data_IF_682425525367
#
_entry.id   IF_682425525367
#
_cell.length_a   1.000
_cell.length_b   1.000
_cell.length_c   1.000
_cell.angle_alpha   90.00
_cell.angle_beta   90.00
_cell.angle_gamma   90.00
#
_symmetry.space_group_name_H-M   'P 1'
#
loop_
_entity.id
_entity.type
_entity.pdbx_description
1 polymer ?
#
# COMPACT_ATOMS: atom_id res chain seq x y z
N UNK A 1 -28.93 -6.65 -2.29
CA UNK A 1 -28.28 -8.01 -1.32
C UNK A 1 -27.18 -7.81 -2.19
N UNK A 2 -26.12 -7.77 -0.80
CA UNK A 2 -25.13 -7.43 -0.73
C UNK A 2 -24.20 -8.76 -0.56
N UNK A 3 -23.20 -9.04 -1.71
CA UNK A 3 -23.07 -10.25 -1.40
C UNK A 3 -21.44 -10.36 -0.69
N UNK A 4 -21.67 -11.24 -0.15
CA UNK A 4 -20.64 -11.47 1.20
C UNK A 4 -18.98 -11.78 0.69
N UNK A 5 -17.73 -11.77 2.01
CA UNK A 5 -16.82 -11.41 1.10
C UNK A 5 -15.41 -12.73 1.46
N UNK A 6 -14.59 -13.59 0.95
CA UNK A 6 -14.63 -12.82 -0.91
C UNK A 6 -15.69 -13.64 -1.31
N UNK A 7 -16.25 -14.64 -0.61
CA UNK A 7 -17.66 -15.68 -0.92
C UNK A 7 -18.14 -16.38 0.09
N UNK A 8 -19.52 -15.77 0.56
CA UNK A 8 -19.98 -16.28 1.30
C UNK A 8 -20.22 -15.85 3.26
N UNK A 9 -21.17 -16.11 3.46
CA UNK A 9 -21.08 -15.43 4.75
C UNK A 9 -20.39 -15.90 5.88
N UNK A 10 -19.47 -14.71 6.44
CA UNK A 10 -18.88 -14.82 7.88
C UNK A 10 -19.73 -13.42 7.78
N UNK A 11 -20.51 -13.46 9.59
CA UNK A 11 -21.30 -12.84 9.82
C UNK A 11 -20.15 -11.23 10.00
N UNK A 12 -21.07 -10.79 9.67
CA UNK A 12 -20.26 -9.30 9.81
C UNK A 12 -20.14 -8.83 10.84
N UNK A 13 -18.78 -8.44 11.37
CA UNK A 13 -17.99 -8.12 12.64
C UNK A 13 -18.80 -7.47 13.41
N UNK A 14 -19.51 -7.91 14.43
CA UNK A 14 -20.63 -7.67 15.13
C UNK A 14 -20.06 -5.66 15.46
N UNK A 15 -21.40 -4.93 14.84
CA UNK A 15 -20.87 -3.63 15.56
C UNK A 15 -20.48 -3.12 16.90
N UNK A 16 -19.46 -3.39 17.02
CA UNK A 16 -18.88 -3.18 18.00
C UNK A 16 -19.44 -1.75 18.71
N UNK A 17 -19.85 -2.02 19.72
CA UNK A 17 -20.80 -0.68 20.76
C UNK A 17 -19.41 0.36 20.84
N UNK A 18 -20.09 1.50 20.53
CA UNK A 18 -18.82 2.68 21.22
C UNK A 18 -18.45 2.86 22.39
N UNK A 19 -17.53 2.68 22.36
CA UNK A 19 -16.93 2.14 23.77
C UNK A 19 -17.39 3.32 25.08
N UNK A 20 -18.02 3.09 26.14
CA UNK A 20 -18.68 3.76 27.24
C UNK A 20 -18.23 4.95 27.89
N UNK A 21 -16.81 4.51 27.10
CA UNK A 21 -15.98 5.43 28.17
C UNK A 21 -15.69 7.32 27.72
N UNK A 22 -16.47 8.30 28.52
CA UNK A 22 -16.07 9.30 28.22
C UNK A 22 -14.51 10.10 28.57
N UNK A 23 -13.78 9.89 27.59
CA UNK A 23 -12.24 10.58 27.37
C UNK A 23 -12.31 11.78 28.68
N UNK A 24 -11.43 11.94 29.37
CA UNK A 24 -11.17 13.31 30.33
C UNK A 24 -10.83 14.50 29.47
N UNK A 25 -11.43 15.64 29.38
CA UNK A 25 -11.60 16.74 28.61
C UNK A 25 -10.29 17.21 27.49
N UNK A 26 -9.47 17.13 28.25
CA UNK A 26 -8.11 17.36 27.62
C UNK A 26 -6.98 16.40 27.04
N UNK A 27 -7.09 15.13 27.21
CA UNK A 27 -5.90 13.97 26.82
C UNK A 27 -6.35 13.55 25.90
N UNK A 28 -7.17 13.26 25.30
CA UNK A 28 -8.17 11.98 24.72
C UNK A 28 -8.21 12.55 23.06
N UNK A 29 -7.29 11.70 22.33
CA UNK A 29 -7.69 11.72 21.23
C UNK A 29 -9.01 12.04 20.28
N UNK A 30 -9.73 12.03 20.57
CA UNK A 30 -11.07 12.08 20.20
C UNK A 30 -11.78 13.66 20.61
N UNK A 31 -10.40 14.50 21.05
CA UNK A 31 -10.59 16.23 20.40
C UNK A 31 -11.90 16.30 19.67
N UNK A 32 -12.70 16.75 19.77
CA UNK A 32 -13.47 16.97 18.78
C UNK A 32 -13.16 17.32 17.40
N UNK A 33 -13.46 16.51 16.76
CA UNK A 33 -13.30 16.46 14.92
C UNK A 33 -13.68 17.98 14.56
N UNK A 34 -12.83 18.67 14.44
CA UNK A 34 -13.09 19.96 13.72
C UNK A 34 -13.91 19.71 12.06
N UNK A 35 -15.15 20.01 12.35
CA UNK A 35 -15.77 20.28 11.59
C UNK A 35 -14.95 21.06 10.16
N UNK A 36 -14.31 20.68 9.17
CA UNK A 36 -14.15 21.64 8.10
C UNK A 36 -12.36 21.09 7.98
N UNK A 37 -11.69 20.12 9.36
CA UNK A 37 -10.28 19.54 8.84
C UNK A 37 -10.35 19.28 7.24
N UNK A 38 -9.55 19.54 6.25
CA UNK A 38 -8.62 19.20 5.13
C UNK A 38 -8.65 17.55 5.30
N UNK A 39 -9.76 16.99 4.30
CA UNK A 39 -9.13 15.58 3.98
C UNK A 39 -7.97 15.13 3.11
N UNK A 40 -7.36 14.46 3.84
CA UNK A 40 -6.13 13.36 3.40
C UNK A 40 -6.34 12.31 2.40
N UNK A 41 -6.10 12.65 1.06
CA UNK A 41 -5.79 11.17 0.59
C UNK A 41 -4.82 10.47 0.39
N UNK A 42 -5.26 9.08 0.22
CA UNK A 42 -3.90 8.47 -0.08
C UNK A 42 -5.02 7.54 -1.07
N UNK A 43 -3.47 6.79 -1.64
CA UNK A 43 -3.57 5.28 -2.86
C UNK A 43 -2.91 4.44 -2.41
N UNK A 44 -3.27 2.78 -3.16
CA UNK A 44 -2.70 1.78 -2.17
C UNK A 44 -2.75 0.78 -4.41
N UNK A 45 -1.74 0.71 -4.42
CA UNK A 45 -1.80 0.05 -5.72
C UNK A 45 -1.66 -1.44 -5.28
N UNK A 46 -2.71 -2.01 -5.65
CA UNK A 46 -2.63 -4.07 -5.61
C UNK A 46 -2.64 -5.00 -6.59
N UNK A 47 -1.72 -5.75 -6.23
CA UNK A 47 -0.76 -6.27 -7.35
C UNK A 47 -1.08 -7.85 -7.23
N UNK A 48 -1.04 -8.46 -8.10
CA UNK A 48 -0.97 -10.23 -7.86
C UNK A 48 0.10 -10.80 -7.17
N UNK A 49 0.46 -12.19 -7.32
CA UNK A 49 1.61 -12.73 -7.01
C UNK A 49 3.00 -12.88 -7.89
N UNK A 50 2.58 -12.18 -8.80
CA UNK A 50 3.49 -11.44 -10.11
C UNK A 50 3.91 -10.49 -10.37
N UNK A 51 3.02 -9.37 -9.29
CA UNK A 51 3.83 -8.42 -9.48
C UNK A 51 3.31 -7.31 -9.92
N UNK A 52 2.16 -8.01 -10.86
CA UNK A 52 1.13 -7.26 -11.70
C UNK A 52 -0.09 -6.62 -11.43
N UNK A 53 -0.44 -5.12 -11.49
CA UNK A 53 -1.69 -4.14 -11.04
C UNK A 53 -2.72 -4.96 -11.17
N UNK A 54 -3.61 -4.99 -10.12
CA UNK A 54 -4.78 -5.79 -10.38
C UNK A 54 -6.07 -5.32 -10.63
N UNK A 55 -6.26 -4.77 -12.03
CA UNK A 55 -7.46 -3.97 -12.12
C UNK A 55 -8.91 -4.37 -11.65
N UNK A 56 -10.18 -3.46 -11.25
CA UNK A 56 -11.18 -4.22 -10.91
C UNK A 56 -11.08 -4.75 -9.25
N UNK A 57 -10.13 -5.35 -8.38
CA UNK A 57 -9.83 -6.54 -7.95
C UNK A 57 -10.84 -5.69 -6.81
N UNK A 58 -11.63 -6.33 -5.98
CA UNK A 58 -12.52 -6.72 -4.89
C UNK A 58 -11.27 -6.52 -3.43
N UNK A 59 -11.73 -5.41 -2.64
CA UNK A 59 -10.65 -5.46 -1.89
C UNK A 59 -11.68 -4.68 -0.69
N UNK A 60 -10.81 -4.99 0.68
CA UNK A 60 -11.03 -4.34 2.18
C UNK A 60 -10.03 -3.66 2.57
N UNK A 61 -10.41 -2.79 2.97
CA UNK A 61 -9.20 -1.94 3.56
C UNK A 61 -9.94 -1.55 5.03
N UNK A 62 -8.98 -1.67 5.73
CA UNK A 62 -9.56 -1.77 7.28
C UNK A 62 -8.09 -0.60 7.85
N UNK A 63 -8.76 0.20 8.93
CA UNK A 63 -7.92 0.90 9.31
C UNK A 63 -8.02 1.19 10.71
N UNK A 64 -7.50 0.76 11.64
CA UNK A 64 -7.82 0.78 13.21
C UNK A 64 -8.84 -0.42 13.22
N UNK A 65 -8.79 -1.31 12.62
CA UNK A 65 -10.01 -2.59 12.46
C UNK A 65 -10.91 -1.76 11.82
N UNK A 66 -11.18 -0.65 11.36
CA UNK A 66 -12.32 0.37 10.53
C UNK A 66 -12.63 -0.24 9.12
N UNK A 67 -13.25 -0.98 8.81
CA UNK A 67 -13.54 -0.92 7.16
C UNK A 67 -13.58 0.46 6.69
N UNK A 68 -13.04 1.02 6.26
CA UNK A 68 -13.03 2.40 4.93
C UNK A 68 -13.33 2.61 4.04
N UNK A 69 -13.60 1.19 3.17
CA UNK A 69 -13.92 1.37 1.54
C UNK A 69 -15.13 0.84 1.43
N UNK A 70 -16.07 0.64 2.52
CA UNK A 70 -17.36 0.34 2.35
C UNK A 70 -18.63 0.41 0.85
N UNK A 71 -18.42 1.57 0.68
CA UNK A 71 -18.74 2.44 -0.62
C UNK A 71 -18.51 1.66 -1.55
N UNK A 72 -16.93 1.71 -1.45
CA UNK A 72 -16.07 1.27 -2.95
C UNK A 72 -15.54 0.08 -2.82
N UNK A 73 -15.63 -1.08 -2.77
CA UNK A 73 -15.15 -2.34 -2.34
C UNK A 73 -14.09 -2.59 -3.82
N UNK A 74 -13.95 -2.00 -4.42
CA UNK A 74 -13.48 -2.43 -5.94
C UNK A 74 -12.03 -0.88 -6.35
N UNK A 75 -11.03 -1.80 -6.62
CA UNK A 75 -10.13 -1.27 -7.11
C UNK A 75 -10.61 -0.65 -8.49
N UNK A 76 -9.69 0.60 -8.77
CA UNK A 76 -9.85 1.27 -10.04
C UNK A 76 -9.44 0.18 -11.64
N UNK A 77 -9.66 0.76 -12.67
CA UNK A 77 -8.96 0.23 -13.53
C UNK A 77 -7.26 0.23 -13.74
N UNK A 78 -6.50 0.57 -13.17
CA UNK A 78 -5.04 0.75 -12.51
C UNK A 78 -5.24 -0.36 -11.51
N UNK A 79 -5.82 -0.69 -10.77
CA UNK A 79 -5.79 -1.75 -9.78
C UNK A 79 -4.98 -0.95 -8.21
N UNK A 80 -5.58 0.53 -8.47
CA UNK A 80 -5.46 1.48 -7.47
C UNK A 80 -7.05 1.33 -6.69
N UNK A 81 -6.42 1.69 -5.02
CA UNK A 81 -7.80 2.14 -4.02
C UNK A 81 -7.40 3.05 -3.87
N UNK A 82 -8.27 3.97 -3.91
CA UNK A 82 -7.68 6.07 -3.06
C UNK A 82 -9.13 5.95 -2.25
N UNK A 83 -8.64 6.32 -0.64
CA UNK A 83 -9.48 6.60 0.34
C UNK A 83 -9.15 8.10 0.70
N UNK A 84 -9.80 8.63 1.11
CA UNK A 84 -10.22 9.74 1.50
C UNK A 84 -10.65 10.49 3.19
N UNK A 85 -9.56 10.26 3.99
CA UNK A 85 -10.08 10.29 5.37
C UNK A 85 -9.25 11.89 6.01
N UNK A 86 -9.60 11.98 7.70
CA UNK A 86 -9.54 13.42 7.73
C UNK A 86 -8.03 13.30 8.27
N UNK A 87 -7.48 12.10 8.47
CA UNK A 87 -5.95 11.72 8.86
C UNK A 87 -5.37 10.36 8.08
N UNK A 88 -4.41 11.00 7.29
CA UNK A 88 -3.52 9.44 6.75
C UNK A 88 -2.98 8.79 7.92
N UNK A 89 -3.68 7.86 7.93
CA UNK A 89 -3.25 6.57 8.75
C UNK A 89 -1.52 6.39 9.00
N UNK A 90 -1.29 5.69 9.78
CA UNK A 90 0.47 5.07 9.59
C UNK A 90 0.64 4.00 8.67
N UNK A 91 -0.62 3.37 9.23
CA UNK A 91 -0.65 1.76 8.20
C UNK A 91 -1.65 1.81 8.39
N UNK A 92 -2.62 0.62 7.45
CA UNK A 92 -3.71 -0.10 6.60
C UNK A 92 -3.31 -1.50 5.86
N UNK A 93 -4.13 -2.12 6.63
CA UNK A 93 -4.76 -3.69 6.58
C UNK A 93 -5.21 -3.70 5.24
N UNK A 94 -4.75 -3.90 4.32
CA UNK A 94 -5.87 -4.34 3.10
C UNK A 94 -5.93 -5.97 2.41
N UNK A 95 -7.11 -6.68 2.10
CA UNK A 95 -7.40 -7.83 1.58
C UNK A 95 -8.16 -7.54 0.27
N UNK A 96 -7.49 -8.31 -0.27
CA UNK A 96 -8.00 -8.46 -2.14
C UNK A 96 -7.77 -9.37 -3.16
N UNK A 97 -9.03 -9.73 -3.86
CA UNK A 97 -8.81 -10.98 -4.68
C UNK A 97 -9.31 -10.27 -5.78
N UNK A 98 -8.88 -10.56 -6.68
CA UNK A 98 -9.36 -10.62 -8.15
C UNK A 98 -11.25 -10.64 -8.54
N UNK A 99 -11.94 -10.28 -9.03
CA UNK A 99 -13.46 -9.62 -9.05
C UNK A 99 -13.76 -11.08 -10.00
N UNK A 100 -13.23 -11.83 -10.72
CA UNK A 100 -14.19 -12.60 -11.76
C UNK A 100 -13.28 -14.14 -11.14
N UNK A 101 -12.39 -14.49 -9.98
CA UNK A 101 -11.66 -15.37 -9.89
C UNK A 101 -12.17 -16.43 -8.92
N UNK A 102 -12.62 -17.71 -9.61
CA UNK A 102 -13.19 -18.97 -8.73
C UNK A 102 -12.00 -19.02 -7.79
N UNK A 103 -13.31 -19.90 -6.60
CA UNK A 103 -11.86 -19.84 -5.43
C UNK A 103 -10.92 -20.72 -5.16
N UNK A 104 -9.48 -19.97 -5.21
CA UNK A 104 -8.27 -20.16 -5.04
C UNK A 104 -7.92 -20.59 -3.95
N UNK A 105 -7.32 -21.28 -2.96
CA UNK A 105 -6.78 -21.21 -1.73
C UNK A 105 -5.85 -19.84 -1.80
N UNK A 106 -5.15 -19.20 -2.30
CA UNK A 106 -4.20 -18.24 -1.96
C UNK A 106 -4.55 -17.21 -1.89
N UNK A 107 -6.25 -16.94 -1.97
CA UNK A 107 -7.42 -15.70 -2.02
C UNK A 107 -7.63 -16.00 -0.49
N UNK A 108 -8.23 -14.82 0.19
CA UNK A 108 -7.83 -13.39 -0.24
C UNK A 108 -6.00 -13.22 -0.05
N UNK A 109 -5.75 -12.09 -0.63
CA UNK A 109 -4.41 -11.97 -0.81
C UNK A 109 -4.35 -10.77 0.80
N UNK A 110 -3.79 -10.54 1.55
CA UNK A 110 -3.63 -9.68 2.57
C UNK A 110 -2.27 -9.26 3.05
N UNK A 111 -2.27 -7.75 3.38
CA UNK A 111 -0.67 -6.67 3.70
C UNK A 111 -1.38 -5.94 4.31
N UNK A 112 -0.11 -5.49 5.21
CA UNK A 112 -0.10 -4.38 5.45
C UNK A 112 0.83 -2.82 4.75
N UNK A 113 -0.11 -1.80 4.53
CA UNK A 113 0.89 -1.02 4.04
C UNK A 113 1.15 -0.04 4.41
N UNK A 114 1.66 0.77 4.58
CA UNK A 114 2.37 2.23 5.35
C UNK A 114 1.75 3.06 4.57
N UNK A 115 0.85 4.09 4.85
CA UNK A 115 0.16 4.73 4.47
C UNK A 115 0.78 6.14 4.56
N UNK A 116 1.06 6.35 5.71
CA UNK A 116 2.09 7.62 5.90
C UNK A 116 3.77 7.63 5.46
N UNK A 117 3.92 8.19 4.52
CA UNK A 117 5.53 8.37 4.46
C UNK A 117 6.20 9.52 4.75
N UNK A 118 5.63 10.60 5.09
CA UNK A 118 5.70 11.64 5.86
C UNK A 118 6.59 11.29 6.90
N UNK A 119 8.17 11.30 7.08
CA UNK A 119 9.04 10.89 8.02
C UNK A 119 9.95 11.97 8.08
N UNK A 120 10.52 12.14 9.25
CA UNK A 120 11.82 13.11 8.90
C UNK A 120 13.41 12.18 8.58
N UNK A 121 13.17 10.72 8.08
CA UNK A 121 13.71 10.08 7.55
C UNK A 121 13.87 9.50 6.08
N UNK A 122 14.55 10.03 4.88
CA UNK A 122 13.96 9.23 3.35
C UNK A 122 14.77 8.10 3.57
N UNK A 123 15.40 7.35 4.41
CA UNK A 123 16.18 5.98 4.09
C UNK A 123 14.70 5.43 5.00
N UNK A 124 13.87 5.44 5.89
CA UNK A 124 12.94 5.79 6.48
C UNK A 124 11.43 5.16 5.43
N UNK A 125 11.25 6.49 4.56
CA UNK A 125 10.34 6.15 3.64
C UNK A 125 10.42 5.29 2.63
N UNK A 126 11.99 5.10 2.45
CA UNK A 126 12.32 4.07 1.33
C UNK A 126 11.49 2.68 1.76
N UNK A 127 12.11 2.21 2.61
CA UNK A 127 12.18 1.26 3.44
C UNK A 127 10.28 0.67 3.52
N UNK A 128 9.84 1.73 3.66
CA UNK A 128 8.27 2.07 3.77
C UNK A 128 7.65 1.32 2.47
N UNK A 129 7.95 2.03 1.41
CA UNK A 129 8.14 2.05 -0.35
C UNK A 129 7.98 0.61 -0.59
N UNK A 130 9.42 0.04 0.06
CA UNK A 130 10.08 -1.48 0.07
C UNK A 130 8.89 -2.40 0.65
N UNK A 131 8.86 -1.86 1.27
CA UNK A 131 7.95 -3.00 1.76
C UNK A 131 6.36 -2.93 1.18
N UNK A 132 5.49 -1.67 1.13
CA UNK A 132 4.77 -2.09 0.35
C UNK A 132 4.24 -2.54 -1.45
N UNK A 133 5.62 -2.49 -1.41
CA UNK A 133 6.17 -3.26 -3.05
C UNK A 133 6.12 -4.77 -2.90
N UNK A 134 6.65 -5.58 -1.86
CA UNK A 134 6.98 -6.65 -1.04
C UNK A 134 8.28 -6.92 -1.31
N UNK A 135 9.10 -5.86 -0.78
CA UNK A 135 10.45 -6.07 -0.99
C UNK A 135 11.12 -6.10 0.71
N UNK A 136 10.23 -6.88 1.45
CA UNK A 136 10.37 -6.63 3.07
C UNK A 136 11.23 -8.04 3.54
N UNK A 137 11.74 -8.91 2.49
CA UNK A 137 11.82 -10.22 2.89
C UNK A 137 13.74 -10.45 4.32
N UNK A 138 14.30 -9.32 3.74
CA UNK A 138 15.23 -9.48 4.65
C UNK A 138 15.51 -8.45 5.87
N UNK A 139 16.24 -8.25 6.77
CA UNK A 139 16.31 -7.50 7.88
C UNK A 139 17.25 -6.42 7.41
N UNK A 140 18.36 -6.63 6.59
CA UNK A 140 19.05 -5.49 6.08
C UNK A 140 18.02 -4.78 5.05
N UNK A 141 18.31 -3.42 5.04
CA UNK A 141 17.54 -2.70 3.98
C UNK A 141 18.13 -2.75 2.36
N UNK A 142 19.83 -2.93 2.47
CA UNK A 142 20.36 -3.03 1.61
C UNK A 142 19.92 -4.29 0.90
N UNK A 143 19.43 -5.63 1.60
CA UNK A 143 19.32 -6.33 0.66
C UNK A 143 18.10 -6.60 -0.33
N UNK A 144 17.16 -6.19 0.57
CA UNK A 144 16.25 -5.83 -0.13
C UNK A 144 16.31 -4.20 -0.88
N UNK A 145 17.09 -3.49 -1.45
CA UNK A 145 17.27 -2.88 -2.15
C UNK A 145 18.01 -4.00 -3.55
N UNK A 146 18.92 -4.79 -3.11
CA UNK A 146 19.45 -5.67 -4.40
C UNK A 146 18.28 -6.54 -4.93
N UNK A 147 16.94 -7.10 -3.79
CA UNK A 147 15.89 -7.60 -4.39
C UNK A 147 15.56 -6.69 -5.32
N UNK A 148 15.05 -6.13 -5.00
CA UNK A 148 14.33 -4.93 -6.07
C UNK A 148 14.71 -4.70 -7.25
N UNK A 149 16.23 -4.54 -7.19
CA UNK A 149 17.35 -4.19 -8.45
C UNK A 149 17.33 -5.39 -9.03
N UNK A 150 17.35 -6.42 -8.52
CA UNK A 150 17.29 -7.48 -9.97
C UNK A 150 16.06 -8.18 -10.42
N UNK A 151 14.88 -7.57 -9.54
CA UNK A 151 13.13 -7.76 -9.91
C UNK A 151 13.30 -6.82 -11.23
N UNK A 152 13.59 -5.50 -11.14
CA UNK A 152 13.69 -4.62 -12.35
C UNK A 152 14.62 -4.87 -13.16
N UNK A 153 15.27 -5.62 -13.55
CA UNK A 153 16.16 -6.17 -14.39
C UNK A 153 17.63 -4.91 -14.22
N UNK A 154 17.84 -4.44 -13.18
CA UNK A 154 19.23 -3.54 -13.13
C UNK A 154 20.17 -4.42 -13.54
N UNK A 155 21.44 -3.99 -14.33
CA UNK A 155 22.94 -4.78 -14.49
C UNK A 155 23.57 -4.18 -13.47
N UNK A 156 23.53 -3.38 -12.64
CA UNK A 156 24.42 -2.93 -11.58
C UNK A 156 23.63 -3.20 -10.27
N UNK A 157 24.28 -4.21 -9.38
CA UNK A 157 23.14 -4.77 -7.81
C UNK A 157 23.91 -3.67 -6.77
N UNK A 158 24.10 -2.91 -6.58
CA UNK A 158 24.62 -2.10 -5.83
C UNK A 158 24.36 -2.26 -4.36
N UNK A 159 22.81 -2.44 -4.16
CA UNK A 159 22.08 -2.09 -3.04
C UNK A 159 21.79 -0.71 -1.80
N UNK A 160 22.56 0.05 -2.99
CA UNK A 160 22.41 1.68 -2.08
C UNK A 160 20.96 1.96 -2.68
N UNK A 161 20.68 2.88 -1.92
CA UNK A 161 19.45 3.46 -2.08
C UNK A 161 19.17 4.81 -2.77
N UNK A 162 20.70 5.21 -3.17
CA UNK A 162 20.84 6.71 -3.89
C UNK A 162 20.97 6.16 -5.31
N UNK A 163 20.76 4.86 -5.58
CA UNK A 163 21.15 4.16 -7.24
C UNK A 163 19.31 4.06 -7.56
N UNK A 164 18.27 4.17 -6.62
CA UNK A 164 16.99 3.99 -6.85
C UNK A 164 15.90 4.78 -6.39
N UNK A 165 15.98 5.76 -5.83
CA UNK A 165 15.49 6.23 -4.34
C UNK A 165 14.12 7.20 -5.31
N UNK A 166 14.67 7.60 -6.38
CA UNK A 166 13.41 8.49 -7.47
C UNK A 166 12.68 7.18 -8.40
N UNK A 167 13.18 6.18 -8.92
CA UNK A 167 12.78 5.19 -9.41
C UNK A 167 11.74 4.69 -8.62
N UNK A 168 12.30 4.23 -7.07
CA UNK A 168 10.94 4.01 -6.26
C UNK A 168 9.89 4.48 -6.50
N UNK A 169 10.79 6.11 -5.78
CA UNK A 169 9.26 6.80 -5.82
C UNK A 169 8.12 6.75 -6.26
N UNK A 170 8.64 6.79 -7.98
CA UNK A 170 7.72 6.92 -9.05
C UNK A 170 6.97 5.72 -8.78
N UNK A 171 7.91 4.76 -9.25
CA UNK A 171 6.87 3.28 -9.46
C UNK A 171 6.28 2.54 -8.01
N UNK A 172 6.04 3.58 -6.88
CA UNK A 172 5.57 3.24 -6.00
C UNK A 172 4.09 4.15 -5.69
N UNK A 173 4.63 5.45 -5.89
CA UNK A 173 3.39 6.65 -5.98
C UNK A 173 2.51 6.62 -7.07
N UNK A 174 3.18 6.25 -8.40
CA UNK A 174 2.96 6.81 -9.45
C UNK A 174 2.51 5.91 -10.89
N UNK A 175 3.39 4.21 -9.96
CA UNK A 175 3.29 3.50 -10.65
C UNK A 175 3.93 2.88 -11.83
N UNK A 176 5.39 3.95 -12.31
CA UNK A 176 5.84 4.18 -13.16
C UNK A 176 7.15 2.90 -13.34
N UNK A 177 7.13 1.96 -13.81
CA UNK A 177 7.99 0.72 -13.74
C UNK A 177 9.63 1.62 -14.07
N UNK A 178 10.48 1.02 -13.16
CA UNK A 178 11.47 1.23 -13.15
C UNK A 178 11.97 1.34 -14.53
N UNK A 179 13.11 1.95 -15.05
CA UNK A 179 13.70 2.31 -16.26
C UNK A 179 15.27 1.97 -15.70
N UNK A 180 16.18 0.74 -15.82
CA UNK A 180 17.53 1.18 -15.05
C UNK A 180 18.29 1.85 -16.27
N UNK A 181 18.98 2.57 -15.70
CA UNK A 181 19.83 3.49 -16.71
C UNK A 181 20.49 2.89 -17.80
N UNK A 182 20.27 2.99 -19.11
CA UNK A 182 21.42 2.71 -20.08
C UNK A 182 23.26 2.96 -19.71
N UNK A 183 23.39 2.24 -19.97
CA UNK A 183 25.18 2.36 -19.58
C UNK A 183 25.28 3.40 -20.14
N UNK A 184 26.41 3.90 -19.65
CA UNK A 184 27.04 5.66 -20.64
C UNK A 184 27.66 5.66 -21.33
N UNK A 185 27.91 4.15 -21.94
CA UNK A 185 28.95 3.60 -22.90
C UNK A 185 29.31 3.21 -23.84
N UNK A 186 28.20 3.67 -25.23
CA UNK A 186 28.05 2.81 -26.34
C UNK A 186 27.86 4.19 -26.81
N UNK A 187 28.37 5.26 -26.25
CA UNK A 187 28.42 6.43 -27.27
C UNK A 187 29.41 7.50 -27.35
N UNK A 188 30.76 6.83 -26.53
CA UNK A 188 32.63 7.57 -27.95
C UNK A 188 33.27 6.87 -28.12
N UNK A 189 33.29 6.28 -28.89
CA UNK A 189 34.38 5.12 -29.78
C UNK A 189 33.83 6.17 -30.83
N UNK A 190 34.74 7.74 -30.95
CA UNK A 190 35.08 8.63 -32.31
C UNK A 190 36.62 7.98 -32.45
#
# INVERSE_FOLDING_TARGET
MSASWPYDDDPSPQKVLAPSWTCPEDVCKCAAVREGAPQETFSILLRNHASEPMPNARCRVFVNDELVNEDNPFADGEGRIRIERRHKPVTARVEWAPHDTPRSPIYPYRKTYYVDLRTDSHVEAARRRLHNLGYSTYPEMRENIKDYQRNHGYRFISGLLEDIEDELTAYHDEGIEPKPAADPDEGEAA
#
